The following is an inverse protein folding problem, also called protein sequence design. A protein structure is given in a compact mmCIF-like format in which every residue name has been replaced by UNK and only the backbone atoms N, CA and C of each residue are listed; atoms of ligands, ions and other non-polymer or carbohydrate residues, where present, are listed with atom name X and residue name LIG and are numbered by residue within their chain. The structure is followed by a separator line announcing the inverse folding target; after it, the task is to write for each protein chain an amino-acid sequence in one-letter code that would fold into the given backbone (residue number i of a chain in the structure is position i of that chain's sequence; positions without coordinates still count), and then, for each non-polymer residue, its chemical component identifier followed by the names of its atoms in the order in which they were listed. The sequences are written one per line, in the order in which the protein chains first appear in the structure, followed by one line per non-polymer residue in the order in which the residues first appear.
data_IF_756617720729
#
_entry.id   IF_756617720729
#
_cell.length_a   1.000
_cell.length_b   1.000
_cell.length_c   1.000
_cell.angle_alpha   90.00
_cell.angle_beta   90.00
_cell.angle_gamma   90.00
#
_symmetry.space_group_name_H-M   'P 1'
#
loop_
_entity.id
_entity.type
_entity.pdbx_description
1 polymer ?
#
# COMPACT_ATOMS: atom_id res chain seq x y z
N UNK A 1 -9.36 -9.08 30.94
CA UNK A 1 -9.08 -9.14 29.57
C UNK A 1 -8.11 -11.04 28.70
N UNK A 2 -9.07 -11.61 29.30
CA UNK A 2 -8.37 -13.28 29.89
C UNK A 2 -8.86 -13.51 28.25
N UNK A 3 -9.63 -13.16 27.42
CA UNK A 3 -10.54 -14.29 26.50
C UNK A 3 -10.38 -13.23 24.59
N UNK A 4 -9.12 -12.60 24.92
CA UNK A 4 -9.75 -11.31 23.15
C UNK A 4 -8.97 -12.85 22.62
N UNK A 5 -8.33 -13.52 22.33
CA UNK A 5 -7.43 -14.67 21.55
C UNK A 5 -8.51 -15.76 21.39
N UNK A 6 -9.08 -16.29 22.27
CA UNK A 6 -9.92 -17.14 22.20
C UNK A 6 -11.32 -17.19 21.34
N UNK A 7 -12.30 -16.44 21.34
CA UNK A 7 -13.25 -16.05 20.42
C UNK A 7 -13.36 -14.39 19.94
N UNK A 8 -12.69 -14.05 18.82
CA UNK A 8 -12.29 -12.74 18.15
C UNK A 8 -13.56 -12.09 18.06
N UNK A 9 -14.65 -12.79 17.49
CA UNK A 9 -15.96 -11.96 17.47
C UNK A 9 -16.63 -11.87 18.86
N UNK A 10 -16.76 -12.46 19.38
CA UNK A 10 -17.07 -12.46 20.64
C UNK A 10 -16.24 -10.82 21.49
N UNK A 11 -15.09 -10.58 21.38
CA UNK A 11 -14.50 -9.63 21.65
C UNK A 11 -14.52 -8.45 21.09
N UNK A 12 -15.02 -8.48 20.10
CA UNK A 12 -15.36 -7.20 19.03
C UNK A 12 -16.65 -6.81 19.09
N UNK A 13 -17.90 -8.07 19.79
CA UNK A 13 -18.87 -7.24 19.73
C UNK A 13 -18.96 -7.03 21.42
N UNK A 14 -17.96 -7.16 22.02
CA UNK A 14 -17.72 -6.51 23.18
C UNK A 14 -17.28 -4.96 23.39
N UNK A 15 -16.02 -5.13 22.46
CA UNK A 15 -15.89 -3.80 22.33
C UNK A 15 -16.12 -2.98 22.09
N UNK A 16 -17.51 -3.25 20.96
CA UNK A 16 -18.46 -2.21 20.09
C UNK A 16 -19.70 -1.86 20.61
N UNK A 17 -19.83 -2.40 21.94
CA UNK A 17 -20.58 -2.36 22.56
C UNK A 17 -20.46 -1.14 24.34
N UNK A 18 -19.22 -0.60 23.87
CA UNK A 18 -18.41 0.41 24.94
C UNK A 18 -19.12 1.59 24.21
N UNK A 19 -19.35 2.61 25.28
CA UNK A 19 -19.47 4.01 24.79
C UNK A 19 -19.09 4.67 24.85
N UNK A 20 -17.26 4.32 24.97
CA UNK A 20 -15.74 5.33 24.70
C UNK A 20 -15.67 4.57 23.47
N UNK A 21 -15.86 3.26 22.85
CA UNK A 21 -15.54 2.72 21.86
C UNK A 21 -15.48 3.92 19.97
N UNK A 22 -14.04 3.83 19.77
CA UNK A 22 -13.55 4.84 18.81
C UNK A 22 -14.61 4.14 17.91
N UNK A 23 -14.86 5.04 16.52
CA UNK A 23 -15.58 4.96 15.15
C UNK A 23 -13.73 3.82 14.54
N UNK A 24 -14.73 2.60 14.09
CA UNK A 24 -13.48 2.17 13.01
C UNK A 24 -14.14 1.19 12.77
N UNK A 25 -14.13 0.25 11.27
CA UNK A 25 -14.13 -0.35 10.35
C UNK A 25 -14.12 -1.78 11.32
N UNK A 26 -15.43 -2.53 11.08
CA UNK A 26 -15.57 -4.08 11.70
C UNK A 26 -14.06 -4.80 11.25
N UNK A 27 -13.69 -4.64 9.96
CA UNK A 27 -12.33 -5.08 9.36
C UNK A 27 -11.17 -4.55 10.38
N UNK A 28 -11.30 -3.44 10.42
CA UNK A 28 -9.75 -2.90 11.09
C UNK A 28 -10.01 -3.56 12.85
N UNK A 29 -11.13 -3.12 13.00
CA UNK A 29 -11.52 -3.41 14.81
C UNK A 29 -10.60 -5.14 14.42
N UNK A 30 -11.07 -5.99 13.58
CA UNK A 30 -10.93 -7.82 13.23
C UNK A 30 -9.37 -8.00 13.51
N UNK A 31 -8.92 -6.63 12.45
CA UNK A 31 -7.61 -6.79 12.50
C UNK A 31 -6.60 -6.46 14.00
N UNK A 32 -7.12 -6.06 14.36
CA UNK A 32 -6.73 -4.95 16.08
C UNK A 32 -6.75 -6.28 17.13
N UNK A 33 -7.83 -6.94 17.45
CA UNK A 33 -7.91 -8.00 18.08
C UNK A 33 -7.27 -9.36 17.84
N UNK A 34 -7.42 -9.82 16.33
CA UNK A 34 -6.17 -10.33 15.71
C UNK A 34 -4.57 -10.65 15.93
N UNK A 35 -4.31 -9.06 16.13
CA UNK A 35 -2.88 -9.02 16.21
C UNK A 35 -2.28 -8.85 14.57
N UNK A 36 -3.58 -8.60 13.36
CA UNK A 36 -3.18 -8.87 12.42
C UNK A 36 -2.43 -7.36 11.75
N UNK A 37 -1.38 -7.02 11.00
CA UNK A 37 -0.69 -5.76 10.51
C UNK A 37 -1.93 -4.66 9.99
N UNK A 38 -1.98 -3.92 10.89
CA UNK A 38 -2.71 -2.71 10.22
C UNK A 38 -2.74 -2.37 8.90
N UNK A 39 -3.51 -1.86 8.25
CA UNK A 39 -4.10 -1.69 6.84
C UNK A 39 -4.30 0.16 6.97
N UNK A 40 -2.66 0.34 6.89
CA UNK A 40 -3.15 2.09 7.11
C UNK A 40 -4.13 2.51 5.73
N UNK A 41 -3.86 2.38 4.89
CA UNK A 41 -4.47 2.95 3.18
C UNK A 41 -5.87 2.53 3.33
N UNK A 42 -6.28 1.41 4.11
CA UNK A 42 -7.52 0.73 4.27
C UNK A 42 -8.45 1.45 5.27
N UNK A 43 -7.65 1.75 6.58
CA UNK A 43 -8.09 2.75 7.90
C UNK A 43 -8.46 4.34 7.28
N UNK A 44 -7.77 4.68 6.30
CA UNK A 44 -7.13 6.07 5.98
C UNK A 44 -8.52 6.39 4.76
N UNK A 45 -9.08 4.97 3.88
CA UNK A 45 -10.46 5.22 2.48
C UNK A 45 -11.56 4.89 3.88
N UNK A 46 -11.72 4.37 4.80
CA UNK A 46 -13.04 3.64 5.65
C UNK A 46 -13.29 5.29 6.61
N UNK A 47 -11.89 6.39 6.67
CA UNK A 47 -12.76 7.42 7.25
C UNK A 47 -13.52 8.18 6.21
N UNK A 48 -12.89 8.23 5.05
CA UNK A 48 -13.63 8.91 4.15
C UNK A 48 -14.38 8.23 3.04
N UNK A 49 -14.97 7.04 3.50
CA UNK A 49 -16.55 6.59 2.98
C UNK A 49 -17.29 7.10 3.39
N UNK A 50 -18.24 7.50 2.02
CA UNK A 50 -19.58 8.48 2.30
C UNK A 50 -20.43 7.54 1.70
N UNK A 51 -19.96 6.43 1.80
CA UNK A 51 -21.44 5.54 1.00
C UNK A 51 -20.99 4.20 1.94
N UNK A 52 -21.94 3.37 2.81
CA UNK A 52 -21.84 2.06 3.64
C UNK A 52 -21.16 0.89 2.18
N UNK A 53 -20.07 0.96 2.55
CA UNK A 53 -19.58 -0.27 1.25
C UNK A 53 -20.33 -0.86 1.13
N UNK A 54 -20.90 -1.26 -0.52
CA UNK A 54 -22.01 -2.42 -0.52
C UNK A 54 -20.93 -3.34 -1.14
N UNK A 55 -20.04 -3.94 -0.50
CA UNK A 55 -18.95 -4.93 -1.47
C UNK A 55 -20.30 -6.54 -0.86
N UNK A 56 -20.89 -7.10 -1.41
CA UNK A 56 -21.30 -8.21 -1.54
C UNK A 56 -20.17 -9.64 -1.50
N UNK A 57 -20.08 -10.05 -0.85
CA UNK A 57 -19.15 -11.21 -0.16
C UNK A 57 -19.86 -12.58 -0.89
N UNK A 58 -19.66 -13.75 -1.89
CA UNK A 58 -20.74 -14.34 -2.09
C UNK A 58 -19.59 -15.71 -2.07
N UNK A 59 -19.54 -16.35 -1.09
CA UNK A 59 -18.91 -17.52 -1.12
C UNK A 59 -19.65 -18.85 -2.20
N UNK A 60 -19.20 -19.24 -3.19
CA UNK A 60 -19.60 -20.07 -4.20
C UNK A 60 -18.34 -21.37 -4.34
N UNK A 61 -19.09 -22.48 -3.20
CA UNK A 61 -17.75 -23.56 -2.84
C UNK A 61 -16.87 -23.15 -2.06
N UNK A 62 -15.49 -23.16 -2.50
CA UNK A 62 -14.25 -22.82 -1.81
C UNK A 62 -13.78 -21.14 -2.35
N UNK A 63 -14.39 -20.54 -2.89
CA UNK A 63 -14.22 -18.97 -3.71
C UNK A 63 -14.95 -18.15 -2.92
N UNK A 64 -14.19 -17.62 -2.53
CA UNK A 64 -14.98 -15.84 -2.17
C UNK A 64 -14.90 -14.78 -3.26
N UNK A 65 -16.27 -14.59 -3.87
CA UNK A 65 -16.67 -13.38 -4.75
C UNK A 65 -16.81 -12.58 -4.16
N UNK A 66 -15.84 -11.08 -4.17
CA UNK A 66 -16.59 -9.88 -3.71
C UNK A 66 -16.88 -8.84 -4.89
N UNK A 67 -18.50 -8.64 -4.59
CA UNK A 67 -18.73 -8.09 -5.82
C UNK A 67 -19.14 -6.54 -5.33
N UNK A 68 -18.59 -5.51 -6.01
CA UNK A 68 -19.14 -3.54 -5.25
C UNK A 68 -18.27 -3.18 -6.64
N UNK A 69 -18.73 -1.53 -6.54
CA UNK A 69 -17.73 -0.77 -7.48
C UNK A 69 -16.03 -0.50 -6.79
N UNK A 70 -15.24 -0.51 -7.30
CA UNK A 70 -14.04 -0.88 -6.42
C UNK A 70 -13.83 0.90 -5.74
N UNK A 71 -14.46 0.77 -4.66
CA UNK A 71 -13.97 1.74 -4.36
C UNK A 71 -12.55 2.72 -4.20
N UNK A 72 -12.53 3.89 -4.84
CA UNK A 72 -10.93 4.12 -5.17
C UNK A 72 -10.66 4.75 -3.53
N UNK A 73 -9.67 3.72 -3.11
CA UNK A 73 -9.15 3.43 -1.47
C UNK A 73 -8.58 5.04 -2.11
N UNK A 74 -8.30 5.74 -0.64
CA UNK A 74 -7.50 7.03 -0.56
C UNK A 74 -6.08 5.78 -0.31
N UNK A 75 -5.48 6.20 -0.25
CA UNK A 75 -3.86 5.79 -0.01
C UNK A 75 -2.86 6.70 0.68
N UNK A 76 -2.25 6.31 2.08
CA UNK A 76 -1.64 7.51 2.37
C UNK A 76 -0.34 7.57 1.82
N UNK A 77 -0.22 9.02 1.28
CA UNK A 77 1.44 9.34 0.49
C UNK A 77 1.39 10.66 1.07
N UNK A 78 1.32 10.65 2.27
CA UNK A 78 2.09 11.93 3.06
C UNK A 78 2.35 11.94 4.46
N UNK A 79 3.28 12.60 4.97
CA UNK A 79 3.56 12.49 6.29
C UNK A 79 2.12 13.00 7.38
N UNK A 80 1.08 13.68 6.49
CA UNK A 80 0.06 14.57 7.15
C UNK A 80 -0.82 13.42 7.18
N UNK A 81 -1.20 12.25 6.48
CA UNK A 81 -2.65 11.09 5.92
C UNK A 81 -1.95 10.35 6.81
N UNK A 82 -0.58 10.19 7.54
CA UNK A 82 0.04 8.91 8.40
C UNK A 82 -0.12 9.21 9.85
N UNK A 83 0.12 10.42 10.09
CA UNK A 83 -0.35 11.00 12.00
C UNK A 83 -1.71 11.24 11.66
N UNK A 84 -2.81 11.15 10.70
CA UNK A 84 -4.09 11.22 10.84
C UNK A 84 -4.76 10.03 10.93
N UNK A 85 -3.88 8.99 10.29
CA UNK A 85 -4.42 7.82 10.29
C UNK A 85 -3.66 6.66 11.60
N UNK A 86 -2.42 7.26 11.82
CA UNK A 86 -1.90 6.92 12.82
C UNK A 86 -2.27 7.06 13.98
N UNK A 87 -3.06 8.45 14.51
CA UNK A 87 -3.91 8.45 15.47
C UNK A 87 -5.18 8.21 15.86
N UNK A 88 -5.67 7.85 14.73
CA UNK A 88 -7.22 6.78 14.86
C UNK A 88 -6.52 5.64 14.95
N UNK A 89 -5.75 4.74 14.94
CA UNK A 89 -5.21 3.64 14.70
C UNK A 89 -4.68 3.88 15.87
N UNK A 90 -4.42 4.23 16.78
CA UNK A 90 -3.24 4.26 18.29
C UNK A 90 -4.78 4.73 19.05
N UNK A 91 -5.64 5.44 19.13
CA UNK A 91 -6.46 5.31 19.79
C UNK A 91 -7.53 4.05 19.57
N UNK A 92 -8.04 3.59 18.72
CA UNK A 92 -8.48 2.15 18.77
C UNK A 92 -7.28 1.28 19.50
N UNK A 93 -6.13 1.29 19.15
CA UNK A 93 -5.55 0.13 19.85
C UNK A 93 -5.05 0.56 21.24
N UNK A 94 -5.27 1.54 21.82
CA UNK A 94 -4.89 2.07 23.13
C UNK A 94 -6.17 1.44 23.96
N UNK A 95 -7.31 1.66 22.76
CA UNK A 95 -8.77 1.28 23.83
C UNK A 95 -8.99 -0.41 23.91
N UNK A 96 -8.11 -1.24 23.43
CA UNK A 96 -7.68 -2.89 23.87
C UNK A 96 -6.62 -2.71 24.71
N UNK A 97 -5.45 -2.16 24.14
CA UNK A 97 -4.51 -1.98 24.94
C UNK A 97 -3.86 -0.97 25.35
N UNK A 98 -4.79 -0.75 26.85
CA UNK A 98 -4.26 0.49 27.35
C UNK A 98 -2.83 0.75 27.69
N UNK A 99 -1.83 -0.59 27.84
CA UNK A 99 -0.36 -0.56 28.51
C UNK A 99 0.55 0.08 27.34
N UNK A 100 -0.40 -0.02 25.75
CA UNK A 100 0.65 0.35 25.03
C UNK A 100 0.34 1.67 24.52
N UNK A 101 0.05 2.62 25.54
CA UNK A 101 -0.66 4.26 25.14
C UNK A 101 1.02 4.94 25.07
N UNK A 102 2.21 4.98 25.98
CA UNK A 102 3.12 5.33 26.28
C UNK A 102 4.27 4.84 24.65
N UNK A 103 4.13 3.48 24.16
CA UNK A 103 5.21 3.03 24.01
C UNK A 103 4.48 3.69 22.25
N UNK A 104 3.51 3.72 21.83
CA UNK A 104 2.88 4.06 20.43
C UNK A 104 3.19 5.94 20.84
N UNK A 105 3.17 6.48 21.72
CA UNK A 105 3.10 7.91 21.57
C UNK A 105 5.40 8.26 21.66
N UNK A 106 5.81 7.06 21.91
CA UNK A 106 7.39 7.35 21.66
C UNK A 106 7.55 6.83 20.22
N UNK A 107 6.74 6.05 19.47
CA UNK A 107 6.85 5.60 18.28
C UNK A 107 6.36 6.71 17.17
N UNK A 108 5.41 6.90 17.64
CA UNK A 108 4.74 8.45 17.12
C UNK A 108 5.60 9.49 16.77
N UNK A 109 6.57 9.96 17.41
CA UNK A 109 7.35 10.90 17.81
C UNK A 109 8.78 10.61 16.98
N UNK A 110 8.98 9.45 17.05
CA UNK A 110 10.02 8.35 16.12
C UNK A 110 10.21 8.87 14.33
N UNK A 111 8.47 8.50 14.25
CA UNK A 111 8.28 8.56 12.59
C UNK A 111 8.11 10.06 11.82
N UNK A 112 7.70 11.28 13.19
CA UNK A 112 7.80 12.62 12.66
C UNK A 112 9.03 13.02 12.50
N UNK A 113 10.02 12.63 13.40
CA UNK A 113 11.26 13.08 13.33
C UNK A 113 11.88 12.67 12.20
N UNK A 114 11.89 11.24 11.49
CA UNK A 114 12.25 10.70 10.57
C UNK A 114 11.91 11.88 9.44
N UNK A 115 10.79 12.09 9.29
CA UNK A 115 9.72 13.09 8.07
C UNK A 115 10.44 14.49 8.20
N UNK A 116 10.46 14.88 9.60
CA UNK A 116 11.67 16.00 9.79
C UNK A 116 13.06 15.81 9.13
N UNK A 117 13.60 14.48 9.80
CA UNK A 117 14.78 15.05 8.98
C UNK A 117 15.18 14.25 7.36
N UNK A 118 14.45 13.74 6.81
CA UNK A 118 14.42 13.73 5.21
C UNK A 118 13.54 14.64 4.95
N UNK A 119 14.17 15.26 3.31
CA UNK A 119 13.66 15.89 2.30
C UNK A 119 12.25 15.06 1.83
N UNK A 120 11.68 16.14 1.21
CA UNK A 120 10.41 15.44 0.88
C UNK A 120 10.44 14.49 -0.03
N UNK A 121 11.25 14.59 -1.05
CA UNK A 121 11.49 13.85 -1.94
C UNK A 121 11.31 12.48 -1.58
N UNK A 122 12.02 12.26 -0.24
CA UNK A 122 12.28 10.75 0.41
C UNK A 122 11.38 10.13 1.24
N UNK A 123 10.30 11.31 1.55
CA UNK A 123 9.28 10.63 2.43
C UNK A 123 8.58 9.16 2.11
N UNK A 124 8.57 8.84 1.17
CA UNK A 124 8.36 7.74 0.75
C UNK A 124 8.44 6.62 1.38
N UNK A 125 9.74 6.89 1.74
CA UNK A 125 10.74 5.84 2.63
C UNK A 125 9.89 5.46 3.83
N UNK A 126 10.13 6.86 4.22
CA UNK A 126 9.64 6.57 6.15
C UNK A 126 8.12 6.05 6.22
N UNK A 127 7.01 6.21 5.21
CA UNK A 127 5.98 5.37 4.70
C UNK A 127 6.14 4.09 4.56
N UNK A 128 7.36 3.27 4.00
CA UNK A 128 7.19 2.11 3.94
C UNK A 128 8.19 1.44 5.24
N UNK A 129 9.29 2.23 5.31
CA UNK A 129 9.84 1.93 6.98
C UNK A 129 8.39 1.83 7.85
N UNK A 130 7.98 2.60 7.80
CA UNK A 130 6.58 2.16 9.00
C UNK A 130 5.76 1.23 8.50
N UNK A 131 5.36 1.07 7.29
CA UNK A 131 4.75 -0.13 6.96
C UNK A 131 5.22 -1.48 7.87
N UNK A 132 6.56 -1.96 6.94
CA UNK A 132 7.65 -2.64 7.60
C UNK A 132 8.08 -2.75 8.79
N UNK A 133 7.54 -1.65 9.60
CA UNK A 133 7.96 -2.15 11.41
C UNK A 133 6.56 -2.66 11.74
N UNK A 134 5.09 -2.16 10.96
CA UNK A 134 4.03 -2.15 11.71
C UNK A 134 3.54 -4.10 11.32
N UNK A 135 4.33 -4.51 10.28
CA UNK A 135 4.02 -5.62 9.72
C UNK A 135 4.93 -6.87 10.55
N UNK A 136 6.30 -6.18 11.20
CA UNK A 136 7.46 -7.03 12.14
C UNK A 136 6.72 -7.13 13.66
N UNK A 137 6.02 -6.05 14.07
CA UNK A 137 5.20 -5.84 15.16
C UNK A 137 3.83 -6.52 15.15
N UNK A 138 3.53 -6.86 14.17
CA UNK A 138 2.34 -8.11 13.92
C UNK A 138 2.47 -9.55 13.99
N UNK A 139 3.75 -10.01 13.18
CA UNK A 139 4.06 -10.97 13.27
C UNK A 139 4.88 -11.94 14.28
N UNK A 140 5.12 -11.37 15.42
CA UNK A 140 5.52 -11.84 16.62
C UNK A 140 5.23 -10.83 18.11
N UNK A 141 4.50 -11.47 18.83
CA UNK A 141 4.05 -10.62 19.97
C UNK A 141 5.23 -10.42 20.69
N UNK A 142 5.95 -10.30 20.67
CA UNK A 142 7.27 -9.89 21.54
C UNK A 142 8.17 -8.80 21.13
N UNK A 143 7.89 -7.85 20.33
CA UNK A 143 8.12 -6.73 19.83
C UNK A 143 7.52 -5.67 19.89
N UNK A 144 7.38 -4.90 20.31
CA UNK A 144 7.28 -3.12 20.66
C UNK A 144 7.79 -2.43 19.83
N UNK A 145 6.81 -1.15 19.41
CA UNK A 145 7.46 -0.37 18.44
C UNK A 145 8.06 0.45 18.95
N UNK A 146 8.30 0.32 20.16
CA UNK A 146 10.25 1.23 20.84
C UNK A 146 11.10 0.38 20.44
N UNK A 147 11.17 -1.25 19.88
CA UNK A 147 12.42 -1.66 20.06
C UNK A 147 13.22 -1.25 18.87
N UNK A 148 13.62 -0.18 18.77
CA UNK A 148 14.27 0.53 17.54
C UNK A 148 15.46 0.06 17.20
N UNK A 149 16.27 -0.79 18.10
CA UNK A 149 17.54 -1.54 17.81
C UNK A 149 17.02 -2.76 17.28
N UNK A 150 15.54 -3.47 17.44
CA UNK A 150 15.43 -4.95 16.45
C UNK A 150 14.56 -4.27 15.07
N UNK A 151 14.60 -3.07 15.02
CA UNK A 151 14.41 -2.23 13.69
C UNK A 151 15.49 -1.99 12.72
N UNK A 152 16.27 -2.36 13.25
CA UNK A 152 18.10 -1.61 12.73
C UNK A 152 17.70 -1.93 11.33
N UNK A 153 18.31 -3.26 10.54
CA UNK A 153 18.10 -3.83 9.62
C UNK A 153 16.85 -3.07 8.35
N UNK A 154 15.90 -2.77 9.28
CA UNK A 154 14.35 -2.23 8.43
C UNK A 154 14.81 -1.18 8.41
N UNK A 155 15.64 -0.28 9.01
CA UNK A 155 16.01 0.95 8.93
C UNK A 155 17.38 1.19 7.91
N UNK A 156 18.10 0.74 7.70
CA UNK A 156 19.08 0.60 6.81
C UNK A 156 18.40 0.06 5.67
N UNK A 157 17.19 -0.96 5.38
CA UNK A 157 17.21 -1.16 4.01
C UNK A 157 16.24 0.00 3.13
N UNK A 158 15.12 0.59 4.49
CA UNK A 158 14.24 1.36 3.76
C UNK A 158 14.84 3.10 3.78
N UNK A 159 14.84 3.39 5.18
CA UNK A 159 15.98 4.74 5.04
C UNK A 159 17.23 4.60 4.72
N UNK A 160 18.05 4.13 5.08
CA UNK A 160 19.42 4.66 4.47
C UNK A 160 19.84 4.37 3.46
N UNK A 161 19.30 3.08 2.30
CA UNK A 161 19.93 2.70 1.74
C UNK A 161 20.13 3.49 0.72
N UNK A 162 20.52 3.41 0.11
CA UNK A 162 20.86 4.50 -1.50
C UNK A 162 19.77 4.47 -2.10
N UNK A 163 18.99 5.60 -2.22
CA UNK A 163 17.89 5.80 -3.32
C UNK A 163 18.67 4.94 -4.31
N UNK A 164 18.22 3.38 -4.59
CA UNK A 164 18.53 3.35 -6.28
C UNK A 164 18.41 4.20 -7.27
N UNK A 165 19.01 5.12 -7.82
CA UNK A 165 19.14 6.13 -8.63
C UNK A 165 17.69 5.75 -9.40
N UNK A 166 16.90 6.68 -9.01
CA UNK A 166 15.39 6.13 -9.72
C UNK A 166 15.62 5.23 -10.80
N UNK A 167 14.84 3.96 -10.85
CA UNK A 167 14.99 3.02 -12.14
C UNK A 167 14.14 4.68 -12.91
N UNK A 168 14.57 5.19 -13.80
CA UNK A 168 13.73 6.17 -14.65
C UNK A 168 12.81 4.80 -14.86
N UNK A 169 11.23 4.74 -14.81
CA UNK A 169 10.57 3.99 -14.94
C UNK A 169 11.05 3.29 -16.52
N UNK A 170 11.07 2.33 -16.74
CA UNK A 170 10.99 1.79 -17.95
C UNK A 170 10.03 2.44 -18.94
N UNK A 171 10.23 3.54 -19.45
CA UNK A 171 10.33 4.19 -20.13
C UNK A 171 10.48 2.58 -21.70
N UNK A 172 9.08 2.21 -21.63
CA UNK A 172 8.99 1.00 -22.37
C UNK A 172 10.45 0.34 -23.40
N UNK A 173 11.46 0.01 -22.88
CA UNK A 173 12.69 -0.76 -23.79
C UNK A 173 11.14 -1.71 -24.53
N UNK A 174 10.00 -1.41 -24.94
CA UNK A 174 9.40 -1.77 -25.96
C UNK A 174 10.76 -2.77 -26.98
N UNK A 175 11.48 -3.59 -26.54
CA UNK A 175 11.81 -4.69 -26.98
C UNK A 175 11.68 -3.87 -28.69
N UNK A 176 12.77 -3.75 -29.29
CA UNK A 176 12.53 -3.40 -30.01
C UNK A 176 13.04 -5.05 -30.38
N UNK A 177 12.27 -6.02 -30.78
CA UNK A 177 11.43 -7.17 -31.73
C UNK A 177 11.49 -6.55 -32.91
N UNK A 178 12.68 -6.45 -33.66
CA UNK A 178 12.74 -6.71 -34.99
C UNK A 178 11.12 -6.42 -35.95
N UNK A 179 10.57 -5.12 -35.52
CA UNK A 179 9.20 -5.17 -36.89
C UNK A 179 10.24 -5.20 -37.54
N UNK A 180 10.16 -6.00 -38.80
CA UNK A 180 10.54 -5.70 -40.00
C UNK A 180 9.46 -4.66 -40.54
N UNK A 181 10.01 -3.43 -41.00
CA UNK A 181 8.87 -3.04 -41.54
C UNK A 181 7.88 -3.20 -42.45
N UNK A 182 6.94 -3.34 -42.77
CA UNK A 182 5.77 -4.15 -44.11
C UNK A 182 6.34 -3.35 -44.84
N UNK A 183 6.21 -4.56 -46.40
CA UNK A 183 6.74 -3.94 -47.55
C UNK A 183 5.68 -2.81 -48.09
N UNK A 184 6.32 -2.13 -48.98
CA UNK A 184 5.58 -1.09 -49.29
C UNK A 184 4.72 -1.38 -50.59
N UNK A 185 3.50 -1.60 -50.75
CA UNK A 185 2.29 -1.91 -51.82
C UNK A 185 2.69 -1.17 -52.87
N UNK A 186 2.83 0.33 -52.77
CA UNK A 186 2.86 1.21 -53.80
C UNK A 186 4.40 1.40 -54.28
N UNK A 187 5.36 1.33 -53.21
CA UNK A 187 6.98 0.77 -54.38
C UNK A 187 6.69 -0.50 -55.04
N UNK A 188 6.60 -1.85 -54.56
CA UNK A 188 6.01 -2.86 -55.15
C UNK A 188 5.21 -2.76 -56.80
N UNK A 189 4.74 -2.17 -57.02
CA UNK A 189 3.44 -1.61 -57.93
C UNK A 189 4.13 0.66 -58.89
N UNK A 190 5.72 0.20 -58.31
CA UNK A 190 6.31 1.28 -59.00
C UNK A 190 5.53 3.03 -58.79
N UNK A 191 4.67 3.02 -58.07
CA UNK A 191 3.51 4.75 -58.00
C UNK A 191 4.41 5.30 -56.53
N UNK A 192 5.54 4.75 -55.73
CA UNK A 192 5.44 5.50 -54.58
C UNK A 192 6.10 6.98 -54.89
N UNK A 193 5.24 7.83 -54.64
CA UNK A 193 6.21 9.75 -54.29
C UNK A 193 7.58 9.40 -53.34
N UNK A 194 7.61 8.92 -52.33
CA UNK A 194 8.05 8.99 -51.75
C UNK A 194 9.79 7.97 -51.79
N UNK A 195 10.93 8.45 -51.03
CA UNK A 195 12.40 7.98 -50.93
C UNK A 195 12.40 6.78 -50.17
N UNK A 196 13.35 6.00 -49.83
CA UNK A 196 13.48 4.64 -49.05
C UNK A 196 13.44 5.07 -47.78
N UNK A 197 14.30 6.30 -47.57
CA UNK A 197 14.57 7.36 -46.33
C UNK A 197 12.98 7.67 -45.31
N UNK A 198 11.94 8.81 -46.40
CA UNK A 198 11.12 9.15 -46.04
C UNK A 198 9.94 8.36 -46.13
N UNK A 199 9.90 7.20 -46.42
CA UNK A 199 7.98 6.38 -46.82
C UNK A 199 8.22 5.53 -45.54
N UNK A 200 7.13 5.75 -44.90
CA UNK A 200 6.59 4.84 -43.25
C UNK A 200 7.05 3.24 -43.72
N UNK A 201 6.73 2.69 -45.07
CA UNK A 201 6.70 1.22 -45.20
C UNK A 201 7.91 0.94 -45.56
N UNK A 202 8.62 -0.45 -45.48
CA UNK A 202 9.88 -0.57 -46.71
C UNK A 202 9.82 -0.83 -47.90
N UNK A 203 10.82 -0.32 -48.87
CA UNK A 203 11.04 -0.22 -50.24
C UNK A 203 11.87 -1.53 -50.45
N UNK A 204 11.00 -2.94 -50.17
CA UNK A 204 11.24 -4.20 -50.49
C UNK A 204 10.55 -4.68 -51.04
N UNK A 205 11.17 -6.20 -52.16
CA UNK A 205 10.44 -6.68 -52.55
C UNK A 205 9.05 -7.47 -51.45
N UNK A 206 7.92 -7.46 -51.80
CA UNK A 206 6.64 -8.41 -50.43
C UNK A 206 6.79 -10.12 -51.30
N UNK A 207 7.10 -10.01 -52.12
CA UNK A 207 7.66 -12.03 -52.60
C UNK A 207 8.51 -12.12 -53.00
N UNK A 208 9.99 -11.68 -52.32
CA UNK A 208 11.53 -12.08 -52.56
C UNK A 208 11.56 -13.26 -51.58
#
# INVERSE_FOLDING_TARGET
LENLAQEPRYARATIQSQPDCPVFSSDDWDDIVTGKPARFDHIFSSMHATTLDKHQTQKVGKVELKFGPPVAGKKVSSSGDLQIVFARYTKALIFVFPHRADELKKYSKHIIRLFGALPEVDHHKVLDYNKAVRFRVSQMHQYEYTDFGDFQDLFMYWIQAPSSKSCESPQSNKNNKNKQREPCKRYNEGRCPNSTQSCKYAHICGKC
#
